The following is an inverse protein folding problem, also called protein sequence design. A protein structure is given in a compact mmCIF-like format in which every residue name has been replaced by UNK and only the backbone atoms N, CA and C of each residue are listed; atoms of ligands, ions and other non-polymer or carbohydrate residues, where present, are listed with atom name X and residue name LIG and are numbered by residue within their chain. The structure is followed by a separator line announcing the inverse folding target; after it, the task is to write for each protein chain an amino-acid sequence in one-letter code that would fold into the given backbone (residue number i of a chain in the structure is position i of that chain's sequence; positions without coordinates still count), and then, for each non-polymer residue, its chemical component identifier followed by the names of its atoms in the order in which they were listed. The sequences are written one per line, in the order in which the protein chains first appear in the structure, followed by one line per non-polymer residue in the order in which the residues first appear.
data_IF_430377285303
#
_entry.id   IF_430377285303
#
_cell.length_a   1.000
_cell.length_b   1.000
_cell.length_c   1.000
_cell.angle_alpha   90.00
_cell.angle_beta   90.00
_cell.angle_gamma   90.00
#
_symmetry.space_group_name_H-M   'P 1'
#
loop_
_entity.id
_entity.type
_entity.pdbx_description
1 polymer ?
#
# COMPACT_ATOMS: atom_id res chain seq x y z
N UNK A 1 37.30 -21.12 -29.54
CA UNK A 1 36.00 -20.81 -29.37
C UNK A 1 35.24 -21.49 -29.22
N UNK A 2 35.15 -21.88 -27.89
CA UNK A 2 34.80 -22.57 -26.27
C UNK A 2 33.97 -21.38 -25.47
N UNK A 3 34.62 -20.34 -26.00
CA UNK A 3 34.49 -19.14 -24.50
C UNK A 3 33.49 -18.19 -25.15
N UNK A 4 33.29 -18.13 -26.24
CA UNK A 4 32.27 -16.76 -26.12
C UNK A 4 31.02 -17.41 -26.29
N UNK A 5 30.39 -18.51 -26.06
CA UNK A 5 29.39 -18.81 -26.22
C UNK A 5 28.70 -19.10 -24.68
N UNK A 6 29.31 -18.99 -23.64
CA UNK A 6 29.72 -18.79 -22.55
C UNK A 6 28.99 -17.52 -22.00
N UNK A 7 29.31 -16.31 -22.51
CA UNK A 7 28.92 -15.14 -22.04
C UNK A 7 27.82 -14.96 -22.93
N UNK A 8 26.99 -15.77 -23.94
CA UNK A 8 25.53 -15.27 -24.35
C UNK A 8 24.29 -15.93 -23.59
N UNK A 9 24.40 -16.97 -22.96
CA UNK A 9 23.79 -17.77 -22.19
C UNK A 9 23.96 -17.30 -20.73
N UNK A 10 24.27 -16.01 -20.64
CA UNK A 10 24.09 -15.09 -18.97
C UNK A 10 23.04 -14.19 -19.36
N UNK A 11 23.30 -13.62 -20.64
CA UNK A 11 22.00 -12.36 -20.52
C UNK A 11 20.45 -12.88 -20.64
N UNK A 12 20.15 -14.07 -20.37
CA UNK A 12 18.80 -14.25 -20.94
C UNK A 12 18.02 -14.56 -19.40
N UNK A 13 18.51 -14.42 -18.66
CA UNK A 13 17.32 -14.61 -17.32
C UNK A 13 17.27 -13.38 -15.77
N UNK A 14 17.54 -12.12 -16.92
CA UNK A 14 16.73 -10.73 -16.20
C UNK A 14 15.15 -11.04 -16.39
N UNK A 15 14.58 -11.89 -15.57
CA UNK A 15 13.45 -11.77 -15.31
C UNK A 15 12.88 -10.35 -15.13
N UNK A 16 12.59 -9.26 -15.31
CA UNK A 16 12.02 -8.68 -14.85
C UNK A 16 11.50 -8.87 -13.39
N UNK A 17 12.11 -8.54 -12.18
CA UNK A 17 11.46 -8.48 -10.94
C UNK A 17 9.89 -7.41 -10.98
N UNK A 18 8.76 -7.79 -11.77
CA UNK A 18 7.52 -6.72 -11.51
C UNK A 18 7.24 -6.47 -10.13
N UNK A 19 7.42 -5.73 -9.30
CA UNK A 19 7.36 -4.95 -8.37
C UNK A 19 5.41 -5.41 -8.38
N UNK A 20 5.24 -6.25 -7.59
CA UNK A 20 3.65 -6.29 -7.47
C UNK A 20 3.18 -4.84 -6.65
N UNK A 21 2.58 -4.13 -7.41
CA UNK A 21 1.63 -2.94 -6.94
C UNK A 21 0.76 -4.05 -6.16
N UNK A 22 0.85 -3.31 -4.92
CA UNK A 22 -0.71 -3.57 -3.82
C UNK A 22 -1.68 -2.76 -3.66
N UNK A 23 -3.00 -2.86 -3.46
CA UNK A 23 -3.73 -1.89 -3.92
C UNK A 23 -4.79 -2.58 -2.90
N UNK A 24 -5.84 -1.87 -1.95
CA UNK A 24 -6.49 -1.82 -0.77
C UNK A 24 -8.04 -0.95 -1.31
N UNK A 25 -8.80 -1.89 -1.42
CA UNK A 25 -10.15 -0.75 -1.45
C UNK A 25 -10.71 -0.38 0.09
N UNK A 26 -10.67 1.06 -0.15
CA UNK A 26 -11.47 1.59 1.00
C UNK A 26 -13.03 1.52 1.07
N UNK A 27 -13.57 0.42 1.93
CA UNK A 27 -15.26 0.28 1.68
C UNK A 27 -15.53 0.96 2.91
N UNK A 28 -14.91 1.31 4.18
CA UNK A 28 -14.96 2.13 5.21
C UNK A 28 -14.02 2.67 6.03
N UNK A 29 -13.86 3.36 6.63
CA UNK A 29 -12.64 4.29 7.29
C UNK A 29 -13.22 4.78 8.25
N UNK A 30 -12.54 4.30 9.48
CA UNK A 30 -12.89 4.79 10.96
C UNK A 30 -11.61 5.04 11.90
N UNK A 31 -12.34 6.01 13.11
CA UNK A 31 -10.73 6.86 13.95
C UNK A 31 -11.09 5.26 15.21
N UNK A 32 -10.06 5.23 15.09
CA UNK A 32 -10.39 4.21 16.40
C UNK A 32 -9.83 4.67 17.72
N UNK A 33 -9.48 3.85 19.00
CA UNK A 33 -9.76 4.41 20.05
C UNK A 33 -8.73 5.25 20.57
N UNK A 34 -7.89 4.90 20.00
CA UNK A 34 -6.42 5.65 19.67
C UNK A 34 -6.20 6.61 19.03
N UNK A 35 -5.53 7.76 19.67
CA UNK A 35 -5.53 9.65 18.45
C UNK A 35 -4.60 9.04 17.86
N UNK A 36 -5.28 9.65 16.61
CA UNK A 36 -4.31 9.81 14.85
C UNK A 36 -4.30 8.02 14.59
N UNK A 37 -4.80 7.17 15.05
CA UNK A 37 -5.07 5.58 14.28
C UNK A 37 -6.31 5.75 13.85
N UNK A 38 -6.38 5.15 12.59
CA UNK A 38 -7.45 4.63 11.92
C UNK A 38 -7.46 3.41 11.19
N UNK A 39 -8.56 3.23 11.40
CA UNK A 39 -9.33 1.73 10.75
C UNK A 39 -9.70 1.70 9.59
N UNK A 40 -9.08 0.72 8.57
CA UNK A 40 -9.87 0.95 7.12
C UNK A 40 -10.33 -0.62 6.92
N UNK A 41 -11.70 -0.90 6.51
CA UNK A 41 -12.14 -2.03 6.32
C UNK A 41 -12.26 -1.78 5.13
N UNK A 42 -11.76 -3.40 4.56
CA UNK A 42 -11.63 -3.81 2.82
C UNK A 42 -11.71 -4.95 2.99
N UNK A 43 -11.91 -5.94 1.94
CA UNK A 43 -12.30 -7.19 1.96
C UNK A 43 -11.00 -8.32 1.44
N UNK A 44 -9.69 -7.47 1.55
CA UNK A 44 -8.45 -8.55 1.15
C UNK A 44 -7.81 -8.64 2.44
N UNK A 45 -7.96 -7.78 3.83
CA UNK A 45 -6.97 -7.91 4.58
C UNK A 45 -8.27 -8.03 6.01
N UNK A 46 -7.92 -8.73 7.31
CA UNK A 46 -8.43 -8.69 7.95
C UNK A 46 -8.79 -7.79 8.88
N UNK A 47 -7.40 -6.64 9.19
CA UNK A 47 -7.41 -5.61 9.85
C UNK A 47 -6.52 -4.69 8.83
N UNK A 48 -6.74 -2.99 8.62
CA UNK A 48 -5.58 -2.33 8.04
C UNK A 48 -5.77 -1.05 9.18
N UNK A 49 -4.69 -0.79 9.41
CA UNK A 49 -4.43 0.46 10.49
C UNK A 49 -3.37 1.42 9.67
N UNK A 50 -3.87 2.62 9.47
CA UNK A 50 -3.35 3.70 9.50
C UNK A 50 -2.54 4.22 10.60
N UNK A 51 -1.43 4.03 10.89
CA UNK A 51 -0.87 4.78 12.33
C UNK A 51 -0.54 6.05 11.74
N UNK A 52 -0.77 7.03 12.18
CA UNK A 52 0.13 8.47 12.42
C UNK A 52 0.50 8.93 13.62
N UNK A 53 0.80 7.92 14.31
CA UNK A 53 1.35 8.02 16.09
C UNK A 53 2.83 8.10 15.26
N UNK A 54 3.44 9.41 16.02
CA UNK A 54 4.40 9.98 15.87
C UNK A 54 6.06 9.34 15.69
N UNK A 55 6.34 8.15 16.22
CA UNK A 55 7.40 7.11 16.07
C UNK A 55 7.72 6.39 15.11
N UNK A 56 5.96 5.88 14.98
CA UNK A 56 6.40 4.74 14.12
C UNK A 56 5.14 5.18 12.89
N UNK A 57 4.87 5.70 11.69
CA UNK A 57 4.25 6.34 10.62
C UNK A 57 4.19 5.19 10.03
N UNK A 58 2.98 4.58 9.54
CA UNK A 58 2.87 3.38 8.86
C UNK A 58 1.27 3.19 8.49
N UNK A 59 1.64 2.06 7.42
CA UNK A 59 0.17 1.48 7.41
C UNK A 59 0.35 0.12 7.45
N UNK A 60 -0.22 -1.06 8.26
CA UNK A 60 -0.04 -1.76 8.82
C UNK A 60 -1.35 -3.09 8.56
N UNK A 61 -0.98 -3.88 7.63
CA UNK A 61 -1.88 -4.73 6.97
C UNK A 61 -1.51 -5.98 7.86
N UNK A 62 -3.10 -6.41 8.54
CA UNK A 62 -3.08 -7.83 8.72
C UNK A 62 -3.91 -9.01 8.29
N UNK A 63 -3.25 -10.35 8.36
CA UNK A 63 -4.05 -10.94 7.74
C UNK A 63 -4.29 -12.39 8.11
N UNK A 64 -4.39 -13.62 7.79
CA UNK A 64 -4.39 -14.66 8.56
C UNK A 64 -3.20 -15.26 7.84
N UNK A 65 -2.29 -15.03 7.27
CA UNK A 65 -0.99 -15.47 6.58
C UNK A 65 0.18 -14.53 7.36
N UNK A 66 0.07 -13.53 7.90
CA UNK A 66 0.58 -12.40 8.68
C UNK A 66 0.40 -11.27 8.55
N UNK A 67 1.56 -10.56 8.36
CA UNK A 67 1.51 -8.80 8.99
C UNK A 67 2.43 -8.34 8.19
N UNK A 68 2.06 -7.35 6.97
CA UNK A 68 2.97 -6.65 6.57
C UNK A 68 2.79 -4.84 7.04
N UNK A 69 4.01 -4.64 7.28
CA UNK A 69 4.49 -2.96 7.58
C UNK A 69 4.89 -2.32 6.55
N UNK A 70 3.96 -0.69 6.42
CA UNK A 70 4.15 0.31 5.28
C UNK A 70 4.68 1.00 5.87
N UNK A 71 6.14 1.79 6.02
CA UNK A 71 6.52 2.70 7.28
C UNK A 71 6.37 3.77 6.35
N UNK A 72 5.72 5.02 6.54
CA UNK A 72 5.59 6.28 6.00
C UNK A 72 6.77 7.22 6.39
N UNK A 73 6.70 8.09 5.45
CA UNK A 73 8.03 9.22 5.55
C UNK A 73 7.73 10.38 6.63
N UNK A 74 6.87 9.91 7.88
CA UNK A 74 6.53 10.90 9.12
C UNK A 74 5.10 11.63 8.97
N UNK A 75 4.53 11.98 9.64
CA UNK A 75 3.37 12.32 10.18
C UNK A 75 2.86 13.04 8.76
N UNK A 76 3.46 13.52 8.59
CA UNK A 76 2.59 15.00 7.56
C UNK A 76 1.68 14.14 6.17
N UNK A 77 2.99 12.63 5.44
CA UNK A 77 2.47 12.02 4.75
C UNK A 77 1.46 10.83 5.56
N UNK A 78 1.42 10.75 6.52
CA UNK A 78 0.15 9.72 7.00
C UNK A 78 -1.04 10.80 6.87
N UNK A 79 -0.93 11.81 7.35
CA UNK A 79 -2.01 12.68 7.32
C UNK A 79 -2.47 13.25 5.83
N UNK A 80 -1.90 13.42 4.99
CA UNK A 80 -2.33 13.31 3.47
C UNK A 80 -2.60 12.31 3.31
N UNK A 81 -2.40 10.89 3.20
CA UNK A 81 -3.76 10.05 3.60
C UNK A 81 -5.00 9.85 3.86
N UNK A 82 -4.48 10.29 4.89
CA UNK A 82 -5.78 10.29 5.79
C UNK A 82 -6.83 11.50 5.30
N UNK A 83 -6.26 12.61 5.12
CA UNK A 83 -7.55 13.45 4.59
C UNK A 83 -7.82 13.74 3.03
N UNK A 84 -7.06 12.46 2.04
CA UNK A 84 -7.28 12.39 0.81
C UNK A 84 -8.88 11.19 1.27
N UNK A 85 -8.53 10.36 1.87
CA UNK A 85 -9.45 9.03 2.14
C UNK A 85 -10.85 9.82 2.50
N UNK A 86 -10.37 11.18 3.46
CA UNK A 86 -12.13 11.72 4.66
C UNK A 86 -12.53 12.53 2.62
N UNK A 87 -11.91 13.43 2.20
CA UNK A 87 -11.65 13.94 1.14
C UNK A 87 -12.63 13.12 0.37
N UNK A 88 -12.54 12.52 -0.46
CA UNK A 88 -13.28 11.02 -1.44
C UNK A 88 -14.10 10.82 -0.83
N UNK A 89 -14.71 10.63 0.87
CA UNK A 89 -15.70 9.65 1.38
C UNK A 89 -16.77 11.06 1.71
N UNK A 90 -16.41 12.38 1.56
CA UNK A 90 -16.96 14.02 1.54
C UNK A 90 -17.83 14.16 -0.14
N UNK A 91 -17.25 13.60 -0.45
CA UNK A 91 -17.31 13.79 -1.97
C UNK A 91 -18.25 12.31 -3.03
N UNK A 92 -18.33 11.42 -1.58
CA UNK A 92 -19.23 10.55 -1.89
C UNK A 92 -18.43 9.74 -3.43
N UNK A 93 -17.01 9.69 -3.38
CA UNK A 93 -16.28 8.87 -3.96
C UNK A 93 -15.94 7.68 -3.56
N UNK A 94 -15.29 6.80 -4.36
CA UNK A 94 -14.60 5.32 -3.91
C UNK A 94 -12.68 5.87 -3.85
N UNK A 95 -12.39 5.21 -2.35
CA UNK A 95 -11.18 5.46 -2.30
C UNK A 95 -10.20 3.86 -2.53
N UNK A 96 -9.40 4.12 -3.53
CA UNK A 96 -7.78 3.17 -3.29
C UNK A 96 -7.33 3.70 -2.73
N UNK A 97 -6.34 2.58 -2.15
CA UNK A 97 -4.82 2.84 -1.61
C UNK A 97 -4.08 2.00 -2.69
N UNK A 98 -2.71 2.66 -3.36
CA UNK A 98 -1.91 2.26 -4.22
C UNK A 98 -0.59 2.06 -3.31
N UNK A 99 -0.08 0.86 -2.98
CA UNK A 99 0.82 0.30 -2.24
C UNK A 99 2.30 0.33 -3.26
N UNK A 100 3.09 1.34 -3.15
CA UNK A 100 4.87 1.06 -4.58
C UNK A 100 5.72 0.56 -3.26
N UNK A 101 6.14 -0.62 -2.88
CA UNK A 101 6.83 -0.98 -2.21
C UNK A 101 8.72 -0.82 -2.45
N UNK A 102 8.93 -0.98 -3.66
CA UNK A 102 9.96 0.48 -3.79
C UNK A 102 10.10 1.50 -3.53
N UNK A 103 9.21 2.47 -3.48
CA UNK A 103 9.06 4.03 -3.65
C UNK A 103 8.87 4.32 -2.16
N UNK A 104 8.34 3.12 -1.14
CA UNK A 104 7.83 3.50 0.20
C UNK A 104 6.79 4.61 0.03
N UNK A 105 5.97 4.18 -0.98
CA UNK A 105 5.17 5.72 -0.95
C UNK A 105 3.45 5.08 -1.24
N UNK A 106 2.41 5.65 -0.59
CA UNK A 106 1.18 5.23 -0.56
C UNK A 106 0.40 6.17 -1.50
N UNK A 107 -0.03 5.61 -2.26
CA UNK A 107 -1.08 6.99 -3.10
C UNK A 107 -2.58 6.33 -2.91
N UNK A 108 -3.33 7.51 -3.04
CA UNK A 108 -5.04 7.41 -2.80
C UNK A 108 -5.56 7.58 -3.83
N UNK A 109 -6.12 7.10 -4.62
CA UNK A 109 -6.64 7.08 -5.95
C UNK A 109 -8.12 7.63 -5.43
N UNK A 110 -9.25 8.45 -6.07
CA UNK A 110 -10.47 9.12 -5.70
C UNK A 110 -11.75 7.70 -6.76
N UNK A 111 -11.21 6.44 -6.94
CA UNK A 111 -11.47 5.92 -7.70
C UNK A 111 -11.34 4.05 -7.07
N UNK A 112 -12.61 3.18 -7.42
CA UNK A 112 -12.43 1.84 -6.86
C UNK A 112 -11.44 1.27 -7.19
N UNK A 113 -10.68 0.35 -6.42
CA UNK A 113 -9.25 -0.40 -7.14
C UNK A 113 -9.94 -0.79 -8.03
N UNK A 114 -8.25 -1.19 -9.18
CA UNK A 114 -8.60 -2.19 -10.69
C UNK A 114 -8.45 -3.43 -9.73
N UNK A 115 -9.26 -4.90 -10.04
CA UNK A 115 -9.58 -6.07 -9.30
C UNK A 115 -7.87 -6.67 -9.65
N UNK A 116 -7.30 -7.46 -8.72
CA UNK A 116 -5.98 -8.38 -8.92
C UNK A 116 -6.31 -9.38 -9.30
N UNK A 117 -5.53 -9.69 -10.83
CA UNK A 117 -6.35 -11.22 -11.30
C UNK A 117 -4.99 -12.03 -11.07
#
# INVERSE_FOLDING_TARGET
MNKIILATLLSTLSWSAFSAVKTIDVEAYFKTDMDFMFSIKNKNYDKVILDCQGFINGLNLYSTRGHDIFTLPGYGHCMAIHNEIIKNIKDEKSSCLVLNDKEGQILVLDSKCPEQK
#
